data_IF_216780502826
#
_entry.id   IF_216780502826
#
_cell.length_a   1.000
_cell.length_b   1.000
_cell.length_c   1.000
_cell.angle_alpha   90.00
_cell.angle_beta   90.00
_cell.angle_gamma   90.00
#
_symmetry.space_group_name_H-M   'P 1'
#
loop_
_entity.id
_entity.type
_entity.pdbx_description
1 polymer ?
#
# COMPACT_ATOMS: atom_id res chain seq x y z
N UNK A 1 -16.88 -0.87 5.55
CA UNK A 1 -17.68 0.33 6.15
C UNK A 1 -18.62 -0.16 6.75
N UNK A 2 -19.27 0.01 8.03
CA UNK A 2 -20.39 -0.07 8.84
C UNK A 2 -21.38 1.44 8.15
N UNK A 3 -21.94 1.31 7.41
CA UNK A 3 -22.80 3.05 7.05
C UNK A 3 -23.67 3.28 8.62
N UNK A 4 -22.94 3.98 9.17
CA UNK A 4 -23.66 5.07 10.54
C UNK A 4 -24.73 5.00 10.36
N UNK A 5 -25.20 5.07 9.19
CA UNK A 5 -26.73 5.87 8.93
C UNK A 5 -27.89 4.41 8.63
N UNK A 6 -27.14 3.09 8.84
CA UNK A 6 -27.87 1.95 8.76
C UNK A 6 -28.70 1.38 9.73
N UNK A 7 -28.20 1.97 11.40
CA UNK A 7 -28.34 1.10 12.59
C UNK A 7 -29.59 2.14 13.45
N UNK A 8 -30.44 2.20 12.89
CA UNK A 8 -32.06 2.11 13.61
C UNK A 8 -33.52 2.68 12.90
N UNK A 9 -34.18 2.09 12.50
CA UNK A 9 -35.38 2.35 12.30
C UNK A 9 -36.25 3.41 12.67
N UNK A 10 -36.63 4.44 12.16
CA UNK A 10 -37.98 5.43 11.93
C UNK A 10 -37.31 6.59 13.57
N UNK A 11 -36.69 7.08 13.57
CA UNK A 11 -36.39 8.45 14.19
C UNK A 11 -35.86 9.77 13.30
N UNK A 12 -36.25 10.70 12.99
CA UNK A 12 -35.49 11.86 12.42
C UNK A 12 -34.26 12.18 13.34
N UNK A 13 -33.01 11.36 13.09
CA UNK A 13 -31.87 11.28 13.56
C UNK A 13 -31.42 13.17 13.58
N UNK A 14 -31.48 14.03 14.65
CA UNK A 14 -31.07 15.45 14.92
C UNK A 14 -29.78 15.54 14.02
N UNK A 15 -29.17 16.54 13.27
CA UNK A 15 -27.86 16.84 12.97
C UNK A 15 -27.06 16.52 14.30
N UNK A 16 -25.63 16.17 14.51
CA UNK A 16 -24.89 15.92 15.41
C UNK A 16 -23.60 16.30 14.96
N UNK A 17 -22.38 16.55 15.65
CA UNK A 17 -21.27 17.00 15.96
C UNK A 17 -20.46 15.28 16.21
N UNK A 18 -20.05 14.60 15.31
CA UNK A 18 -19.20 12.87 15.43
C UNK A 18 -17.66 13.51 15.44
N UNK A 19 -17.07 12.78 16.80
CA UNK A 19 -16.23 13.08 17.22
C UNK A 19 -15.12 11.40 16.88
N UNK A 20 -14.30 11.33 16.17
CA UNK A 20 -13.40 9.74 16.26
C UNK A 20 -12.51 9.94 17.20
N UNK A 21 -11.82 9.06 17.91
CA UNK A 21 -10.55 9.34 18.31
C UNK A 21 -9.41 8.23 17.73
N UNK A 22 -8.72 8.75 16.64
CA UNK A 22 -7.41 7.90 15.90
C UNK A 22 -6.31 7.87 16.16
N UNK A 23 -5.68 6.59 16.83
CA UNK A 23 -4.93 6.58 17.15
C UNK A 23 -3.65 6.17 16.10
N UNK A 24 -2.57 7.34 16.40
CA UNK A 24 -1.63 7.08 14.95
C UNK A 24 -0.41 5.85 15.15
N UNK A 25 -0.15 5.52 14.23
CA UNK A 25 0.80 4.27 14.91
C UNK A 25 2.09 4.96 15.02
N UNK A 26 2.84 6.09 14.44
CA UNK A 26 4.11 6.82 15.29
C UNK A 26 3.63 7.85 15.98
N UNK A 27 4.25 8.52 17.00
CA UNK A 27 4.25 9.42 17.64
C UNK A 27 4.59 10.78 16.77
N UNK A 28 3.39 12.19 16.73
CA UNK A 28 3.92 12.91 15.73
C UNK A 28 4.39 14.15 16.76
N UNK A 29 5.50 14.75 17.05
CA UNK A 29 6.42 15.42 18.17
C UNK A 29 5.55 17.15 17.90
N UNK A 30 4.08 17.21 18.07
CA UNK A 30 3.14 18.28 17.77
C UNK A 30 2.86 18.40 19.27
N UNK A 31 2.89 19.95 19.57
CA UNK A 31 1.92 20.54 21.28
C UNK A 31 0.70 19.91 21.54
N UNK A 32 1.03 19.12 22.57
CA UNK A 32 -0.69 18.64 23.48
C UNK A 32 -1.77 19.49 23.82
N UNK A 33 -2.39 19.34 22.89
CA UNK A 33 -3.69 19.98 22.66
C UNK A 33 -3.61 21.28 21.55
N UNK A 34 -2.71 20.49 20.57
CA UNK A 34 -2.77 21.46 18.68
C UNK A 34 -4.17 21.26 18.25
N UNK A 35 -4.99 22.42 17.84
CA UNK A 35 -5.64 21.82 16.70
C UNK A 35 -5.39 22.79 15.31
N UNK A 36 -5.76 21.51 14.30
CA UNK A 36 -5.92 22.11 12.90
C UNK A 36 -7.49 22.00 12.48
N UNK A 37 -8.10 22.92 11.64
CA UNK A 37 -9.25 22.76 10.64
C UNK A 37 -9.46 22.52 9.55
N UNK A 38 -10.23 22.20 8.63
CA UNK A 38 -9.71 22.31 7.27
C UNK A 38 -11.32 22.09 6.95
N UNK A 39 -11.79 22.82 6.30
CA UNK A 39 -13.00 23.10 5.65
C UNK A 39 -12.76 21.97 4.10
N UNK A 40 -13.87 21.08 4.09
CA UNK A 40 -14.13 20.06 2.98
C UNK A 40 -15.03 20.94 1.61
N UNK A 41 -15.07 20.62 0.58
CA UNK A 41 -15.59 20.98 -0.79
C UNK A 41 -17.07 20.65 -0.35
N UNK A 42 -17.83 19.52 0.72
CA UNK A 42 -19.02 19.26 0.66
C UNK A 42 -19.47 20.39 0.76
N UNK A 43 -20.59 20.65 0.46
CA UNK A 43 -21.40 21.81 0.75
C UNK A 43 -22.85 21.15 2.09
N UNK A 44 -23.26 21.79 3.38
CA UNK A 44 -23.89 21.34 4.27
C UNK A 44 -25.06 22.13 4.19
N UNK A 45 -26.16 23.00 4.14
CA UNK A 45 -26.90 23.98 3.93
C UNK A 45 -27.24 23.56 5.21
N UNK A 46 -27.23 23.17 6.50
CA UNK A 46 -27.42 23.09 7.85
C UNK A 46 -26.71 23.86 8.50
N UNK A 47 -25.11 24.03 7.72
CA UNK A 47 -24.28 24.95 8.16
C UNK A 47 -24.45 26.43 7.56
N UNK A 48 -25.14 27.02 6.52
CA UNK A 48 -25.32 27.76 5.97
C UNK A 48 -25.31 29.29 7.28
N UNK A 49 -24.80 30.31 7.78
CA UNK A 49 -24.52 31.14 8.00
C UNK A 49 -24.50 30.57 10.33
N UNK A 50 -24.06 29.18 10.22
CA UNK A 50 -23.05 29.01 11.21
C UNK A 50 -21.18 29.09 11.41
N UNK A 51 -21.06 30.14 12.12
CA UNK A 51 -19.59 30.33 12.52
C UNK A 51 -18.90 29.28 13.45
N UNK A 52 -18.43 28.52 12.25
CA UNK A 52 -17.13 27.57 12.62
C UNK A 52 -16.14 28.73 13.81
N UNK A 53 -16.25 28.31 15.03
CA UNK A 53 -15.57 28.79 15.99
C UNK A 53 -14.30 27.84 16.16
N UNK A 54 -13.04 28.38 16.36
CA UNK A 54 -12.44 27.24 17.05
C UNK A 54 -12.75 27.73 18.73
N UNK A 55 -12.04 27.00 19.69
CA UNK A 55 -12.52 27.01 20.82
C UNK A 55 -11.43 28.40 21.61
N UNK A 56 -11.43 29.59 22.09
CA UNK A 56 -10.75 30.62 22.28
C UNK A 56 -9.43 29.82 23.43
N UNK A 57 -8.88 28.98 23.79
CA UNK A 57 -8.23 28.01 24.22
C UNK A 57 -7.04 27.60 23.58
N UNK A 58 -7.33 27.56 22.48
CA UNK A 58 -7.14 26.68 21.30
C UNK A 58 -6.08 27.65 20.43
N UNK A 59 -4.17 27.11 20.44
CA UNK A 59 -3.28 27.94 19.38
C UNK A 59 -4.33 27.90 18.07
N UNK A 60 -4.63 28.48 17.57
CA UNK A 60 -5.19 28.75 15.43
C UNK A 60 -3.95 29.21 14.94
N UNK A 61 -3.92 28.27 13.79
CA UNK A 61 -3.28 28.11 12.94
C UNK A 61 -3.76 28.78 11.32
N UNK A 62 -4.26 29.98 11.44
CA UNK A 62 -4.70 30.48 9.95
C UNK A 62 -4.19 30.39 8.59
N UNK A 63 -5.31 30.23 7.86
CA UNK A 63 -5.95 30.89 7.42
C UNK A 63 -7.53 30.00 7.40
N UNK A 64 -8.60 30.36 7.53
CA UNK A 64 -9.71 29.53 7.30
C UNK A 64 -10.69 30.72 6.38
N UNK A 65 -10.66 30.51 5.44
CA UNK A 65 -11.26 31.27 4.03
C UNK A 65 -12.24 31.85 4.64
N UNK A 66 -12.69 33.15 4.34
CA UNK A 66 -13.45 34.09 4.69
C UNK A 66 -14.75 33.38 3.93
N UNK A 67 -14.74 32.70 2.98
CA UNK A 67 -16.17 32.42 2.39
C UNK A 67 -16.78 31.18 2.56
N UNK A 68 -16.66 30.33 3.67
CA UNK A 68 -16.49 29.63 4.91
C UNK A 68 -17.59 28.68 4.57
N UNK A 69 -18.98 29.74 4.58
CA UNK A 69 -20.80 29.42 5.37
C UNK A 69 -20.96 28.14 4.25
N UNK A 70 -21.43 27.17 5.47
CA UNK A 70 -22.18 26.11 4.87
C UNK A 70 -21.71 24.98 3.68
N UNK A 71 -20.39 24.95 4.41
CA UNK A 71 -19.51 24.28 3.96
C UNK A 71 -19.11 23.10 5.38
N UNK A 72 -18.93 22.16 5.11
CA UNK A 72 -18.97 20.95 5.89
C UNK A 72 -16.95 20.78 6.34
N UNK A 73 -17.19 20.45 7.85
CA UNK A 73 -15.30 20.28 7.86
C UNK A 73 -14.81 19.55 8.79
N UNK A 74 -13.67 19.33 9.23
CA UNK A 74 -12.90 18.42 10.00
C UNK A 74 -12.35 19.55 11.08
N UNK A 75 -12.05 19.18 12.08
CA UNK A 75 -11.40 19.99 13.30
C UNK A 75 -10.18 18.18 13.94
N UNK A 76 -9.04 18.92 13.79
CA UNK A 76 -8.34 18.01 14.13
C UNK A 76 -7.61 18.33 15.75
N UNK A 77 -7.64 17.50 17.00
CA UNK A 77 -6.98 17.94 18.17
C UNK A 77 -6.12 16.52 18.44
N UNK A 78 -4.78 17.29 18.98
CA UNK A 78 -3.31 16.39 18.97
C UNK A 78 -3.64 15.93 20.56
N UNK A 79 -3.69 14.77 20.89
CA UNK A 79 -3.34 14.13 22.36
C UNK A 79 -2.51 13.53 22.41
N UNK A 80 -1.03 14.15 23.25
CA UNK A 80 -0.10 13.38 23.69
C UNK A 80 -0.12 12.61 24.72
N UNK A 81 -0.56 11.25 24.58
CA UNK A 81 -0.91 10.34 25.24
C UNK A 81 0.30 9.17 25.81
N UNK A 82 1.02 9.41 27.55
CA UNK A 82 2.14 8.59 27.80
C UNK A 82 2.28 7.66 27.35
N UNK A 83 2.77 6.83 26.74
CA UNK A 83 2.99 5.53 26.30
C UNK A 83 4.39 4.36 27.55
N UNK A 84 3.09 3.86 28.46
CA UNK A 84 3.32 3.31 30.04
C UNK A 84 3.12 1.99 30.34
N UNK A 85 2.80 1.27 29.02
CA UNK A 85 2.01 -0.06 29.51
C UNK A 85 2.69 -1.08 28.13
N UNK A 86 4.01 -1.73 28.65
CA UNK A 86 4.46 -2.45 27.57
C UNK A 86 4.34 -4.10 27.74
N UNK A 87 3.81 -4.48 28.70
CA UNK A 87 3.38 -5.48 28.85
C UNK A 87 1.78 -5.83 28.25
N UNK A 88 1.13 -5.13 27.89
CA UNK A 88 -0.27 -5.44 27.27
C UNK A 88 -0.20 -6.03 25.43
N UNK A 89 -0.89 -6.37 25.03
CA UNK A 89 -0.95 -6.78 23.77
C UNK A 89 -1.26 -5.66 22.93
N UNK A 90 -0.05 -5.36 21.73
CA UNK A 90 -0.33 -3.98 20.83
C UNK A 90 -1.50 -3.53 21.06
N UNK A 91 -2.79 -4.71 20.14
CA UNK A 91 -3.82 -3.76 20.13
C UNK A 91 -4.73 -3.66 21.36
N UNK A 92 -4.56 -3.97 22.23
CA UNK A 92 -5.13 -3.68 23.33
C UNK A 92 -4.67 -2.40 24.22
N UNK A 93 -3.33 -2.28 24.20
CA UNK A 93 -2.56 -1.05 24.42
C UNK A 93 -3.47 0.06 23.60
N UNK A 94 -3.07 0.15 22.19
CA UNK A 94 -3.57 0.98 21.44
C UNK A 94 -5.23 1.67 21.63
N UNK A 95 -6.09 0.82 22.27
CA UNK A 95 -6.87 0.79 22.40
C UNK A 95 -7.30 1.76 23.92
N UNK A 96 -6.70 1.15 24.84
CA UNK A 96 -6.73 1.93 26.14
C UNK A 96 -5.86 3.37 26.27
N UNK A 97 -4.88 3.35 25.22
CA UNK A 97 -4.64 4.94 24.53
C UNK A 97 -5.80 5.82 24.22
N UNK A 98 -6.40 5.45 23.16
CA UNK A 98 -7.93 6.02 22.63
C UNK A 98 -8.99 6.60 24.40
N UNK A 99 -8.85 5.08 25.08
CA UNK A 99 -9.72 5.16 26.38
C UNK A 99 -9.25 6.35 27.05
N UNK A 100 -8.02 6.73 27.58
CA UNK A 100 -7.64 7.33 28.01
C UNK A 100 -7.95 9.08 27.36
N UNK A 101 -8.23 9.07 26.19
CA UNK A 101 -8.62 10.09 25.78
C UNK A 101 -9.91 10.25 25.78
N UNK A 102 -10.97 9.16 25.60
CA UNK A 102 -12.33 9.26 25.35
C UNK A 102 -12.75 9.91 27.46
N UNK A 103 -11.99 9.18 27.70
CA UNK A 103 -11.78 9.80 29.71
C UNK A 103 -12.06 10.98 29.86
N UNK A 104 -11.06 11.68 29.31
CA UNK A 104 -10.92 13.53 29.45
C UNK A 104 -11.78 14.42 28.75
N UNK A 105 -12.31 13.56 27.62
CA UNK A 105 -13.70 14.16 26.72
C UNK A 105 -14.84 13.70 27.73
N UNK A 106 -15.17 12.95 27.94
CA UNK A 106 -16.72 12.49 29.06
C UNK A 106 -15.96 11.78 30.04
N UNK A 107 -15.58 12.40 31.90
CA UNK A 107 -15.08 11.36 32.93
C UNK A 107 -16.55 10.67 33.17
N UNK A 108 -17.49 10.77 32.91
CA UNK A 108 -18.66 10.43 34.01
C UNK A 108 -18.87 9.10 32.73
N UNK A 109 -18.70 8.94 31.78
CA UNK A 109 -19.45 7.78 30.50
C UNK A 109 -18.51 7.04 30.38
N UNK A 110 -17.01 7.52 30.90
CA UNK A 110 -16.03 6.33 30.80
C UNK A 110 -15.72 6.09 32.01
N UNK A 111 -15.84 4.84 32.23
CA UNK A 111 -15.70 4.29 33.86
C UNK A 111 -13.80 3.64 33.56
N UNK A 112 -12.99 4.33 34.22
CA UNK A 112 -11.54 3.56 34.69
C UNK A 112 -10.41 3.79 33.62
N UNK A 113 -10.18 4.95 33.21
CA UNK A 113 -8.78 4.68 32.61
C UNK A 113 -8.05 6.11 33.42
N UNK A 114 -6.42 5.86 33.67
CA UNK A 114 -5.48 7.14 34.60
C UNK A 114 -6.04 8.04 33.30
N UNK A 115 -6.58 9.81 34.08
CA UNK A 115 -6.62 10.66 33.14
C UNK A 115 -5.46 11.04 32.57
N UNK A 116 -5.80 11.75 31.61
CA UNK A 116 -4.15 12.49 31.31
C UNK A 116 -4.06 13.77 31.46
N UNK A 117 -2.91 13.84 32.06
CA UNK A 117 -2.44 15.03 33.31
C UNK A 117 -2.29 16.45 32.01
N UNK A 118 -2.99 17.52 32.27
CA UNK A 118 -3.03 18.65 30.80
C UNK A 118 -1.31 18.93 31.10
N UNK A 119 -0.31 18.98 31.35
CA UNK A 119 0.74 18.13 31.26
C UNK A 119 1.64 18.08 30.37
N UNK A 120 2.12 18.45 29.50
CA UNK A 120 2.96 17.95 28.55
C UNK A 120 3.98 16.89 29.09
N UNK A 121 4.51 15.89 28.42
CA UNK A 121 5.50 14.65 29.15
C UNK A 121 6.56 15.87 29.34
N UNK A 122 6.97 16.56 30.18
CA UNK A 122 8.08 17.28 30.28
C UNK A 122 9.56 16.44 30.43
N UNK A 123 9.47 15.37 30.69
CA UNK A 123 10.43 14.27 31.13
C UNK A 123 11.03 13.01 29.87
N UNK A 124 11.17 13.39 28.46
CA UNK A 124 11.01 12.67 27.57
C UNK A 124 10.65 10.87 27.79
N UNK A 125 9.23 10.99 28.12
CA UNK A 125 8.88 9.77 28.45
C UNK A 125 8.45 9.20 27.30
N UNK A 126 8.56 8.14 26.93
CA UNK A 126 7.71 7.85 25.17
C UNK A 126 6.06 8.16 25.40
N UNK A 127 5.90 8.82 23.97
CA UNK A 127 4.10 8.75 24.26
C UNK A 127 4.06 8.15 23.02
N UNK A 128 2.54 8.23 22.68
CA UNK A 128 1.84 8.10 21.32
C UNK A 128 0.95 9.34 21.40
N UNK A 129 0.55 9.79 19.86
CA UNK A 129 -0.20 10.40 19.18
C UNK A 129 -2.09 9.65 19.11
N UNK A 130 -3.03 10.31 19.81
CA UNK A 130 -4.23 10.33 19.44
C UNK A 130 -4.91 11.95 19.32
N UNK A 131 -5.58 11.17 17.94
CA UNK A 131 -6.08 12.79 16.92
C UNK A 131 -7.72 12.28 17.43
N UNK A 132 -8.01 13.66 18.38
CA UNK A 132 -10.18 13.67 18.30
C UNK A 132 -9.91 14.24 16.72
N UNK A 133 -10.81 13.73 16.03
CA UNK A 133 -10.65 14.33 14.81
C UNK A 133 -12.45 14.29 15.02
N UNK A 134 -12.94 15.51 14.38
CA UNK A 134 -14.44 16.33 14.69
C UNK A 134 -15.10 16.96 13.24
N UNK A 135 -16.46 16.41 13.19
CA UNK A 135 -16.95 16.47 11.78
C UNK A 135 -18.62 16.47 12.37
N UNK A 136 -19.25 17.15 11.10
CA UNK A 136 -20.60 17.54 11.00
C UNK A 136 -21.39 16.41 10.43
N UNK A 137 -22.40 15.91 10.78
CA UNK A 137 -23.19 14.59 10.32
C UNK A 137 -24.19 15.24 10.25
N UNK A 138 -24.86 15.27 9.37
CA UNK A 138 -26.57 15.67 8.66
C UNK A 138 -27.32 15.03 9.36
N UNK A 139 -28.21 14.86 9.50
CA UNK A 139 -29.61 14.23 9.97
C UNK A 139 -30.09 12.94 8.74
N UNK A 140 -30.99 12.06 9.18
CA UNK A 140 -31.08 11.22 8.07
C UNK A 140 -32.20 11.72 7.12
N UNK A 141 -33.35 12.68 7.35
CA UNK A 141 -33.88 13.82 6.12
C UNK A 141 -33.00 13.93 5.28
N UNK A 142 -31.98 14.26 5.64
CA UNK A 142 -31.59 15.39 4.49
C UNK A 142 -30.20 14.37 3.94
N UNK A 143 -29.90 13.44 4.33
CA UNK A 143 -29.24 12.63 3.40
C UNK A 143 -29.58 11.92 1.32
N UNK A 144 -30.27 12.61 0.95
CA UNK A 144 -30.43 12.41 -0.30
C UNK A 144 -29.01 12.35 -1.30
N UNK A 145 -28.63 13.64 -0.69
CA UNK A 145 -26.93 13.97 -1.07
C UNK A 145 -25.92 13.41 -0.26
N UNK A 146 -25.93 12.19 0.04
CA UNK A 146 -24.33 11.70 1.16
C UNK A 146 -24.39 10.41 0.14
N UNK A 147 -24.83 10.09 -0.78
CA UNK A 147 -24.65 8.65 -1.69
C UNK A 147 -22.96 8.57 -2.17
N UNK A 148 -23.40 9.73 -2.60
CA UNK A 148 -21.50 10.30 -3.39
C UNK A 148 -20.57 10.62 -2.34
N UNK A 149 -21.05 10.74 -1.09
CA UNK A 149 -20.44 12.13 -0.38
C UNK A 149 -19.36 10.70 0.42
N UNK A 150 -18.08 11.15 1.07
CA UNK A 150 -17.46 10.47 2.40
C UNK A 150 -18.18 10.09 3.28
N UNK A 151 -18.46 8.75 3.85
CA UNK A 151 -18.74 8.93 5.42
C UNK A 151 -17.66 9.80 6.36
N UNK A 152 -18.42 10.43 7.47
CA UNK A 152 -17.78 11.18 8.51
C UNK A 152 -16.15 10.73 8.84
N UNK A 153 -15.97 8.79 9.02
CA UNK A 153 -14.72 8.81 10.07
C UNK A 153 -14.03 8.99 8.20
N UNK A 154 -14.31 8.49 7.18
CA UNK A 154 -13.20 8.51 5.98
C UNK A 154 -12.74 9.91 6.02
N UNK A 155 -13.72 10.93 5.79
CA UNK A 155 -13.65 12.32 6.05
C UNK A 155 -12.53 12.65 7.00
N UNK A 156 -12.79 12.44 8.30
CA UNK A 156 -12.00 12.75 9.27
C UNK A 156 -9.93 11.97 8.96
N UNK A 157 -10.71 10.98 8.47
CA UNK A 157 -9.05 9.78 8.14
C UNK A 157 -8.47 10.74 6.80
N UNK A 158 -9.23 11.11 5.92
CA UNK A 158 -8.21 12.10 4.78
C UNK A 158 -7.93 13.18 4.97
N UNK A 159 -8.41 14.01 6.06
CA UNK A 159 -7.91 15.24 6.57
C UNK A 159 -6.53 15.09 7.63
N UNK A 160 -6.66 13.97 8.93
CA UNK A 160 -5.64 13.67 9.64
C UNK A 160 -4.38 13.21 8.33
N UNK A 161 -4.46 12.80 7.72
CA UNK A 161 -3.91 12.10 6.41
C UNK A 161 -2.86 13.03 5.47
N UNK A 162 -3.71 13.95 5.18
CA UNK A 162 -3.41 15.30 4.69
C UNK A 162 -2.82 15.89 5.42
N UNK A 163 -3.17 16.24 6.45
CA UNK A 163 -2.21 17.35 7.71
C UNK A 163 -1.21 16.81 7.94
N UNK A 164 -0.79 14.80 8.14
CA UNK A 164 0.01 14.50 8.10
C UNK A 164 1.30 14.81 7.47
N UNK A 165 0.80 14.12 5.79
CA UNK A 165 1.74 14.54 4.64
C UNK A 165 2.15 15.82 4.92
N UNK A 166 1.66 17.39 4.97
CA UNK A 166 1.81 18.38 5.28
C UNK A 166 3.39 18.70 6.30
N UNK A 167 2.87 17.94 7.31
CA UNK A 167 3.55 18.04 8.81
C UNK A 167 4.41 17.60 8.24
N UNK A 168 5.21 16.05 7.33
CA UNK A 168 6.46 15.55 7.58
C UNK A 168 7.41 16.58 6.41
N UNK A 169 6.64 16.97 5.24
CA UNK A 169 7.20 18.47 4.30
C UNK A 169 7.61 19.29 5.10
N UNK A 170 6.58 19.95 5.22
CA UNK A 170 7.10 21.32 6.35
C UNK A 170 8.20 21.17 7.49
N UNK A 171 8.45 19.76 8.18
CA UNK A 171 9.27 19.46 9.17
C UNK A 171 10.33 19.06 8.76
N UNK A 172 10.44 18.26 7.97
CA UNK A 172 11.31 16.83 6.97
C UNK A 172 11.63 15.65 7.57
N UNK A 173 10.60 15.86 8.69
CA UNK A 173 10.34 14.10 9.39
C UNK A 173 10.91 13.68 8.72
N UNK A 174 11.35 12.22 9.32
CA UNK A 174 11.18 10.82 8.68
C UNK A 174 10.25 10.06 8.96
N UNK A 175 9.39 10.48 9.35
CA UNK A 175 8.11 9.53 9.46
C UNK A 175 7.44 8.90 8.65
N UNK A 176 6.93 7.43 8.46
CA UNK A 176 6.15 7.08 7.39
C UNK A 176 5.14 7.60 7.51
N UNK A 177 4.48 7.14 5.89
CA UNK A 177 3.05 8.11 5.78
C UNK A 177 2.36 7.48 6.37
N UNK A 178 1.55 8.14 6.49
CA UNK A 178 0.13 7.80 7.53
C UNK A 178 -0.72 7.37 6.35
N UNK A 179 -1.25 6.17 6.83
CA UNK A 179 -2.64 5.53 5.55
C UNK A 179 -3.38 5.16 5.94
N UNK A 180 -4.82 4.95 5.75
CA UNK A 180 -5.85 4.40 6.10
C UNK A 180 -5.44 2.92 6.69
N UNK A 181 -4.67 1.92 6.01
CA UNK A 181 -3.90 0.54 6.18
C UNK A 181 -2.96 0.56 7.41
N UNK A 182 -2.52 1.88 7.79
CA UNK A 182 -1.32 2.14 9.26
C UNK A 182 -2.12 2.47 10.50
N UNK A 183 -3.43 2.88 9.94
CA UNK A 183 -4.42 3.59 11.50
C UNK A 183 -4.65 2.34 12.35
N UNK A 184 -4.91 2.67 14.37
CA UNK A 184 -5.57 1.69 14.78
C UNK A 184 -6.89 1.18 14.38
N UNK A 185 -7.26 0.04 14.10
CA UNK A 185 -8.42 -0.64 13.66
C UNK A 185 -9.65 -0.40 14.44
N UNK A 186 -9.69 0.41 15.98
CA UNK A 186 -10.36 0.31 16.58
C UNK A 186 -10.83 1.70 17.02
N UNK A 187 -11.80 2.31 16.86
CA UNK A 187 -11.97 3.57 16.28
C UNK A 187 -13.36 4.15 17.90
N UNK A 188 -12.71 4.59 18.64
CA UNK A 188 -13.91 5.15 19.87
C UNK A 188 -14.41 6.26 19.04
N UNK A 189 -15.71 6.73 19.07
CA UNK A 189 -16.65 7.31 18.61
C UNK A 189 -17.53 8.08 19.69
N UNK A 190 -17.85 9.32 19.15
CA UNK A 190 -18.95 10.37 20.22
C UNK A 190 -19.72 10.39 19.51
N UNK A 191 -21.01 10.90 19.92
CA UNK A 191 -21.82 12.52 19.15
C UNK A 191 -22.26 13.19 20.25
N UNK A 192 -22.53 14.07 19.61
CA UNK A 192 -22.77 15.59 20.07
C UNK A 192 -23.75 16.38 19.60
N UNK A 193 -24.93 16.70 20.19
CA UNK A 193 -26.24 17.09 19.37
C UNK A 193 -25.34 18.73 19.18
N UNK A 194 -26.18 19.03 18.49
CA UNK A 194 -25.54 20.87 17.38
C UNK A 194 -25.98 21.55 18.54
N UNK A 195 -27.15 21.78 18.90
CA UNK A 195 -27.88 22.80 19.71
C UNK A 195 -27.23 22.97 21.67
N UNK A 196 -26.44 21.64 21.41
CA UNK A 196 -26.07 21.27 22.92
C UNK A 196 -24.55 22.49 23.31
N UNK A 197 -24.44 23.03 23.34
CA UNK A 197 -23.00 24.21 23.41
C UNK A 197 -23.17 23.84 24.95
N UNK A 198 -21.79 23.13 25.20
CA UNK A 198 -21.08 22.87 26.30
C UNK A 198 -21.05 21.53 26.86
N UNK A 199 -22.14 20.88 26.15
CA UNK A 199 -22.12 19.55 26.58
C UNK A 199 -21.03 18.36 26.38
N UNK A 200 -20.73 17.87 27.19
CA UNK A 200 -19.91 16.52 26.84
C UNK A 200 -20.48 15.82 25.80
N UNK A 201 -19.41 15.40 24.90
CA UNK A 201 -20.08 14.14 23.92
C UNK A 201 -20.32 12.95 24.34
N UNK A 202 -21.25 12.40 23.87
CA UNK A 202 -21.59 11.27 24.75
C UNK A 202 -20.65 9.76 23.71
N UNK A 203 -20.34 9.13 24.50
CA UNK A 203 -20.09 7.57 23.75
C UNK A 203 -20.64 7.12 22.84
N UNK A 204 -20.87 6.56 21.27
CA UNK A 204 -21.43 6.32 20.66
C UNK A 204 -21.28 4.85 20.56
N UNK A 205 -19.70 4.32 20.45
CA UNK A 205 -19.45 2.88 20.43
C UNK A 205 -18.15 2.95 20.00
N UNK A 206 -17.73 1.72 19.13
CA UNK A 206 -16.20 1.48 18.59
C UNK A 206 -16.81 0.69 17.08
N UNK A 207 -15.99 1.52 16.27
CA UNK A 207 -15.73 1.38 15.12
C UNK A 207 -14.74 0.44 14.77
N UNK A 208 -14.98 -0.64 14.08
CA UNK A 208 -13.35 -1.38 13.56
C UNK A 208 -13.38 -1.32 12.07
N UNK A 209 -12.06 -1.01 11.58
CA UNK A 209 -11.92 -0.39 10.43
C UNK A 209 -11.76 -1.72 9.74
N UNK A 210 -11.73 -1.71 8.56
CA UNK A 210 -11.29 -2.88 7.34
C UNK A 210 -9.62 -3.31 7.34
N UNK A 211 -9.28 -2.60 7.91
CA UNK A 211 -7.79 -2.54 7.63
C UNK A 211 -6.68 -4.28 8.58
N UNK A 212 -5.82 -4.49 7.88
CA UNK A 212 -5.28 -5.65 8.56
C UNK A 212 -4.12 -5.36 9.38
N UNK A 213 -3.98 -4.56 9.46
CA UNK A 213 -2.99 -3.65 10.43
C UNK A 213 -2.54 -4.30 11.42
N UNK A 214 -2.84 -5.69 12.50
CA UNK A 214 -2.52 -6.02 13.51
C UNK A 214 -2.57 -7.74 13.50
N UNK A 215 -2.66 -8.17 11.46
CA UNK A 215 -2.47 -9.55 11.78
C UNK A 215 -1.00 -9.85 11.98
N UNK A 216 -0.03 -10.12 12.27
CA UNK A 216 0.81 -10.65 12.65
C UNK A 216 0.15 -12.12 12.89
N UNK A 217 -0.16 -13.12 11.60
CA UNK A 217 -0.85 -14.48 12.19
C UNK A 217 0.37 -14.75 12.85
N UNK A 218 -0.11 -15.95 14.27
CA UNK A 218 0.56 -16.58 15.05
C UNK A 218 1.86 -16.82 14.62
N UNK A 219 3.16 -16.32 15.10
CA UNK A 219 4.47 -16.72 14.38
C UNK A 219 4.71 -18.60 14.31
N UNK A 220 4.28 -19.26 13.61
CA UNK A 220 4.35 -20.50 13.59
C UNK A 220 6.05 -20.72 13.14
N UNK A 221 6.63 -21.28 14.18
CA UNK A 221 8.39 -21.65 13.49
C UNK A 221 8.24 -21.99 12.02
N UNK A 222 9.11 -20.96 11.54
CA UNK A 222 9.80 -22.16 10.45
C UNK A 222 9.89 -23.27 10.06
N UNK A 223 8.78 -24.41 9.53
CA UNK A 223 9.20 -25.54 9.58
C UNK A 223 10.72 -25.88 8.49
N UNK A 224 11.47 -27.12 8.53
CA UNK A 224 12.51 -27.44 7.69
C UNK A 224 12.39 -26.97 6.25
N UNK A 225 10.52 -27.17 5.53
CA UNK A 225 11.14 -27.07 4.25
C UNK A 225 10.72 -25.35 3.80
N UNK A 226 10.48 -24.48 4.57
CA UNK A 226 10.35 -23.10 4.46
C UNK A 226 11.74 -22.30 4.25
N UNK A 227 12.73 -23.36 5.58
CA UNK A 227 14.43 -22.95 5.66
C UNK A 227 14.80 -23.24 4.28
N UNK A 228 14.19 -24.22 4.05
CA UNK A 228 14.98 -24.80 2.28
C UNK A 228 15.06 -24.39 1.47
N UNK A 229 13.67 -22.96 1.05
CA UNK A 229 13.19 -22.72 0.03
C UNK A 229 13.70 -21.33 0.57
N UNK A 230 13.94 -20.56 1.71
CA UNK A 230 14.94 -19.31 2.07
C UNK A 230 16.02 -19.28 1.48
N UNK A 231 17.11 -20.69 2.03
CA UNK A 231 18.22 -21.30 1.56
C UNK A 231 18.23 -20.97 -0.37
N UNK A 232 17.71 -21.59 -0.53
CA UNK A 232 17.66 -21.62 -2.46
C UNK A 232 17.54 -20.15 -2.62
N UNK A 233 16.48 -19.54 -2.24
CA UNK A 233 15.81 -18.32 -2.79
C UNK A 233 17.42 -17.08 -2.26
N UNK A 234 17.80 -17.42 -1.50
CA UNK A 234 18.85 -16.95 -0.95
C UNK A 234 20.27 -16.88 -1.66
N UNK A 235 20.43 -18.53 -2.10
CA UNK A 235 21.60 -18.32 -2.84
C UNK A 235 21.70 -18.29 -4.19
N UNK A 236 20.00 -18.36 -5.19
CA UNK A 236 19.82 -17.74 -6.01
C UNK A 236 20.06 -16.13 -6.09
N UNK A 237 19.49 -15.41 -4.88
CA UNK A 237 19.87 -13.85 -5.07
C UNK A 237 21.08 -13.84 -4.88
N UNK A 238 21.69 -13.97 -4.07
CA UNK A 238 23.18 -14.17 -3.73
C UNK A 238 23.67 -14.29 -5.62
N UNK A 239 23.30 -15.12 -6.28
CA UNK A 239 23.42 -15.14 -7.30
C UNK A 239 23.70 -14.33 -8.51
N UNK A 240 22.47 -13.86 -8.43
CA UNK A 240 22.21 -12.44 -9.51
C UNK A 240 21.32 -12.84 -10.18
N UNK A 241 20.46 -13.77 -9.26
CA UNK A 241 18.50 -14.20 -10.06
C UNK A 241 17.83 -13.04 -10.37
N UNK A 242 17.30 -12.97 -11.85
CA UNK A 242 16.69 -11.60 -12.18
C UNK A 242 15.12 -12.16 -11.70
N UNK A 243 15.00 -13.08 -11.87
CA UNK A 243 13.44 -13.75 -11.10
C UNK A 243 13.25 -13.81 -9.54
N UNK A 244 14.73 -13.52 -9.09
CA UNK A 244 14.53 -13.38 -7.51
C UNK A 244 14.16 -11.62 -7.09
N UNK A 245 14.77 -10.81 -8.01
CA UNK A 245 14.59 -9.93 -7.89
C UNK A 245 13.29 -9.21 -8.60
N UNK A 246 12.71 -10.25 -9.05
CA UNK A 246 11.14 -9.42 -9.58
C UNK A 246 10.45 -9.95 -8.20
N UNK A 247 10.30 -11.20 -7.82
CA UNK A 247 9.97 -11.98 -6.47
C UNK A 247 9.77 -10.75 -5.51
N UNK A 248 11.09 -10.38 -5.18
CA UNK A 248 11.17 -9.64 -3.98
C UNK A 248 10.58 -8.23 -5.07
N UNK A 249 10.20 -7.76 -5.80
CA UNK A 249 9.52 -6.70 -6.34
C UNK A 249 8.39 -6.68 -5.94
N UNK A 250 7.66 -7.83 -6.41
CA UNK A 250 6.07 -7.56 -6.63
C UNK A 250 5.87 -8.01 -4.86
N UNK A 251 6.39 -8.69 -4.26
CA UNK A 251 6.31 -8.32 -2.47
C UNK A 251 6.27 -7.49 -1.87
N UNK A 252 7.06 -6.36 -2.75
CA UNK A 252 7.01 -5.40 -2.03
C UNK A 252 5.93 -4.08 -2.72
N UNK A 253 5.71 -4.85 -4.16
CA UNK A 253 4.07 -3.81 -4.65
C UNK A 253 2.86 -4.59 -3.59
N UNK A 254 2.96 -5.73 -2.87
CA UNK A 254 1.79 -6.30 -2.06
C UNK A 254 2.02 -5.77 -0.99
N UNK A 255 3.16 -5.40 -0.32
CA UNK A 255 3.22 -4.66 0.67
C UNK A 255 2.77 -3.23 0.60
N UNK A 256 3.02 -2.46 -0.41
CA UNK A 256 2.44 -1.38 -0.53
C UNK A 256 1.02 -0.72 -0.64
N UNK A 257 0.29 -1.62 -1.53
CA UNK A 257 -0.61 -1.73 -2.05
C UNK A 257 -1.61 -2.71 -0.54
N UNK A 258 -1.13 -3.29 -0.02
CA UNK A 258 -2.31 -4.63 1.12
C UNK A 258 -1.79 -4.00 2.55
N UNK A 259 -0.55 -3.31 2.83
CA UNK A 259 0.04 -3.09 4.51
C UNK A 259 -0.13 -1.36 4.65
N UNK A 260 0.68 -1.04 3.37
CA UNK A 260 1.19 0.48 3.95
C UNK A 260 -0.26 1.24 3.16
N UNK A 261 -1.20 0.64 2.64
CA UNK A 261 -2.34 1.96 1.96
C UNK A 261 -1.66 3.08 0.79
N UNK A 262 -0.33 2.52 0.16
CA UNK A 262 0.43 3.68 -0.63
C UNK A 262 0.23 2.86 -1.80
N UNK A 263 -0.73 3.75 -2.78
CA UNK A 263 -1.16 3.44 -3.90
C UNK A 263 -0.37 4.18 -5.00
N UNK A 264 0.24 4.95 -4.79
CA UNK A 264 1.20 5.58 -5.84
C UNK A 264 2.96 4.50 -5.63
N UNK A 265 2.98 4.11 -4.49
CA UNK A 265 4.41 3.35 -4.42
C UNK A 265 3.69 2.25 -5.09
N UNK A 266 2.70 1.70 -4.57
CA UNK A 266 2.42 0.12 -5.24
C UNK A 266 2.50 0.36 -6.70
N UNK A 267 1.82 1.33 -7.21
CA UNK A 267 1.48 1.35 -8.58
C UNK A 267 3.19 1.17 -8.99
N UNK A 268 4.38 2.34 -8.75
CA UNK A 268 5.77 2.00 -9.38
C UNK A 268 6.33 0.82 -9.08
N UNK A 269 5.89 -0.15 -7.58
CA UNK A 269 6.63 -1.12 -7.84
C UNK A 269 6.38 -2.15 -8.87
N UNK A 270 5.19 -1.82 -9.07
CA UNK A 270 4.39 -2.96 -9.93
C UNK A 270 4.62 -2.54 -11.45
N UNK A 271 5.17 -1.52 -11.26
CA UNK A 271 5.67 -0.99 -12.94
C UNK A 271 7.41 -1.87 -12.81
N UNK A 272 8.52 -1.35 -11.79
CA UNK A 272 9.69 -1.99 -11.82
C UNK A 272 9.49 -3.46 -11.68
N UNK A 273 8.63 -4.13 -10.98
CA UNK A 273 8.30 -5.66 -10.91
C UNK A 273 7.82 -6.14 -12.79
N UNK A 274 7.57 -5.41 -12.83
CA UNK A 274 7.04 -5.77 -14.31
C UNK A 274 8.00 -5.44 -15.21
N UNK A 275 8.64 -4.73 -15.61
CA UNK A 275 10.24 -4.57 -16.27
C UNK A 275 10.99 -6.09 -15.76
N UNK A 276 11.19 -5.66 -14.10
CA UNK A 276 12.39 -7.16 -14.42
C UNK A 276 11.78 -8.39 -15.00
N UNK A 277 10.77 -8.69 -14.57
CA UNK A 277 9.65 -9.82 -14.62
C UNK A 277 10.18 -10.13 -16.53
N UNK A 278 9.95 -9.16 -17.42
CA UNK A 278 9.94 -9.18 -18.37
C UNK A 278 11.30 -9.03 -19.32
N UNK A 279 12.20 -8.09 -18.36
CA UNK A 279 14.01 -8.18 -18.85
C UNK A 279 14.36 -9.61 -18.45
N UNK A 280 13.90 -10.06 -17.54
CA UNK A 280 14.76 -11.00 -17.17
C UNK A 280 14.19 -11.98 -18.46
N UNK A 281 12.96 -12.30 -18.31
CA UNK A 281 12.70 -13.31 -19.10
C UNK A 281 13.12 -13.20 -20.48
N UNK A 282 13.48 -11.92 -21.29
CA UNK A 282 13.70 -11.82 -22.35
C UNK A 282 15.34 -12.08 -22.35
N UNK A 283 16.03 -11.59 -21.67
CA UNK A 283 17.55 -12.36 -21.30
C UNK A 283 17.92 -13.35 -20.73
N UNK A 284 17.04 -14.23 -20.01
CA UNK A 284 17.15 -15.41 -19.96
C UNK A 284 17.55 -16.15 -21.21
N UNK A 285 16.26 -15.94 -22.10
CA UNK A 285 16.12 -16.78 -23.34
C UNK A 285 17.07 -16.41 -24.27
N UNK A 286 17.75 -14.87 -23.94
CA UNK A 286 19.04 -14.85 -24.98
C UNK A 286 19.37 -15.40 -24.71
N UNK A 287 20.03 -15.59 -22.95
CA UNK A 287 21.40 -16.21 -23.26
C UNK A 287 21.23 -17.73 -23.49
N UNK A 288 20.26 -18.28 -23.44
CA UNK A 288 20.11 -19.70 -23.81
C UNK A 288 20.03 -20.05 -25.01
N UNK A 289 19.74 -18.93 -26.08
CA UNK A 289 20.09 -19.21 -27.74
C UNK A 289 21.67 -18.35 -28.02
N UNK A 290 22.37 -18.11 -27.10
CA UNK A 290 23.76 -17.56 -26.58
C UNK A 290 24.65 -19.15 -26.76
N UNK A 291 23.83 -19.77 -25.66
CA UNK A 291 24.68 -20.56 -25.26
C UNK A 291 24.77 -22.22 -26.49
N UNK A 292 23.12 -22.23 -27.51
CA UNK A 292 23.42 -23.10 -28.69
C UNK A 292 23.87 -22.48 -29.81
N UNK A 293 24.48 -21.27 -29.99
CA UNK A 293 25.28 -20.53 -31.04
C UNK A 293 24.31 -19.90 -31.71
N UNK A 294 22.87 -19.53 -31.45
CA UNK A 294 21.91 -19.04 -32.23
C UNK A 294 21.94 -17.53 -32.30
N UNK A 295 22.37 -17.08 -31.09
CA UNK A 295 22.23 -15.38 -31.06
C UNK A 295 23.79 -14.81 -30.49
N UNK A 296 24.62 -14.07 -30.97
CA UNK A 296 25.65 -13.38 -30.17
C UNK A 296 25.28 -11.98 -29.32
N UNK A 297 26.50 -11.71 -28.55
CA UNK A 297 26.30 -11.12 -28.00
C UNK A 297 25.97 -9.74 -28.12
N UNK A 298 26.40 -9.32 -29.59
CA UNK A 298 26.45 -7.90 -30.02
C UNK A 298 24.94 -8.15 -30.30
N UNK A 299 24.34 -8.99 -30.93
CA UNK A 299 22.62 -9.07 -31.56
C UNK A 299 21.95 -8.82 -30.04
N UNK A 300 22.32 -9.82 -29.13
CA UNK A 300 21.85 -9.64 -27.58
C UNK A 300 21.67 -8.24 -26.96
N UNK A 301 23.00 -7.46 -27.14
CA UNK A 301 22.92 -6.07 -26.76
C UNK A 301 22.70 -5.10 -27.95
N UNK A 302 21.77 -5.58 -28.76
CA UNK A 302 21.10 -4.36 -29.91
C UNK A 302 19.82 -4.37 -29.55
N UNK A 303 19.27 -5.62 -29.54
CA UNK A 303 17.90 -6.05 -28.65
C UNK A 303 17.69 -5.33 -27.67
N UNK A 304 18.67 -5.74 -26.60
CA UNK A 304 18.46 -5.32 -24.86
C UNK A 304 18.69 -3.87 -24.85
N UNK A 305 19.05 -2.77 -25.74
CA UNK A 305 19.74 -1.52 -25.57
C UNK A 305 17.77 -0.77 -25.66
N UNK A 306 17.04 -1.46 -26.57
CA UNK A 306 15.54 -0.82 -26.95
C UNK A 306 14.84 -0.63 -25.48
N UNK A 307 14.35 -0.06 -25.70
CA UNK A 307 12.95 0.00 -24.55
C UNK A 307 12.00 -1.24 -24.48
N UNK A 308 11.78 -1.40 -23.29
CA UNK A 308 10.48 -2.64 -23.20
C UNK A 308 9.25 -2.82 -23.92
N UNK A 309 8.73 -1.46 -24.56
CA UNK A 309 7.59 -1.72 -25.20
C UNK A 309 8.26 -2.24 -27.34
N UNK A 310 9.35 -1.82 -27.57
CA UNK A 310 9.94 -2.14 -28.66
C UNK A 310 10.15 -3.48 -28.65
N UNK A 311 10.96 -4.11 -27.44
CA UNK A 311 11.16 -5.35 -27.42
C UNK A 311 10.01 -6.14 -27.14
N UNK A 312 9.01 -5.69 -26.42
CA UNK A 312 7.76 -6.60 -26.57
C UNK A 312 6.87 -7.10 -27.83
N UNK A 313 6.97 -6.04 -28.69
CA UNK A 313 6.27 -6.19 -30.08
C UNK A 313 7.49 -7.38 -31.33
N UNK A 314 8.53 -7.20 -30.73
CA UNK A 314 9.25 -7.52 -31.72
C UNK A 314 10.43 -8.54 -31.48
N UNK A 315 10.22 -9.13 -30.32
CA UNK A 315 11.03 -10.44 -29.57
C UNK A 315 10.11 -11.49 -28.66
N UNK A 316 9.09 -10.90 -28.21
CA UNK A 316 8.55 -11.91 -27.67
C UNK A 316 7.75 -12.75 -27.64
N UNK A 317 6.98 -12.49 -29.02
CA UNK A 317 5.97 -13.12 -29.84
C UNK A 317 7.20 -14.07 -30.36
N UNK A 318 8.55 -13.81 -31.18
CA UNK A 318 9.23 -14.87 -31.70
C UNK A 318 9.94 -16.46 -31.12
N UNK A 319 9.98 -15.78 -29.81
CA UNK A 319 11.11 -16.79 -28.35
C UNK A 319 9.76 -17.67 -28.18
N UNK A 320 8.86 -16.74 -27.58
CA UNK A 320 7.77 -17.56 -26.52
C UNK A 320 6.43 -17.69 -27.13
N UNK A 321 6.09 -17.10 -28.42
CA UNK A 321 5.04 -17.70 -29.05
C UNK A 321 3.94 -16.71 -28.25
N UNK A 322 2.80 -16.94 -28.79
CA UNK A 322 1.50 -16.22 -27.87
C UNK A 322 1.29 -14.75 -28.56
N UNK A 323 -0.01 -14.01 -28.61
CA UNK A 323 0.05 -12.75 -28.67
C UNK A 323 0.36 -11.86 -27.42
N UNK A 324 1.48 -11.22 -28.23
CA UNK A 324 2.16 -9.70 -27.12
C UNK A 324 2.28 -8.19 -27.89
N UNK A 325 0.72 -8.40 -27.93
CA UNK A 325 -0.16 -7.18 -28.66
C UNK A 325 -0.52 -6.29 -27.11
N UNK A 326 -0.76 -5.21 -27.29
CA UNK A 326 -1.49 -3.86 -26.45
C UNK A 326 -2.92 -3.75 -26.33
N UNK A 327 -3.59 -4.72 -27.60
CA UNK A 327 -4.72 -4.76 -27.62
C UNK A 327 -5.71 -6.22 -27.06
N UNK A 328 -4.52 -6.90 -26.70
CA UNK A 328 -5.36 -7.69 -25.99
C UNK A 328 -4.63 -8.74 -24.93
N UNK A 329 -4.76 -9.47 -24.26
CA UNK A 329 -4.10 -10.48 -23.54
C UNK A 329 -3.95 -9.75 -22.23
N UNK A 330 -2.93 -10.14 -20.94
CA UNK A 330 -2.46 -9.64 -19.94
C UNK A 330 -0.94 -8.72 -20.68
N UNK A 331 -0.65 -8.82 -22.14
CA UNK A 331 -0.12 -7.36 -22.03
C UNK A 331 -0.84 -6.28 -22.30
N UNK A 332 -2.42 -5.78 -23.09
CA UNK A 332 -3.10 -5.18 -22.66
C UNK A 332 -3.20 -4.64 -21.25
N UNK A 333 -3.59 -5.15 -20.50
CA UNK A 333 -3.40 -4.79 -18.59
C UNK A 333 -2.39 -4.51 -18.48
N UNK A 334 -1.12 -4.96 -18.81
CA UNK A 334 0.31 -4.47 -18.25
C UNK A 334 0.33 -2.89 -19.06
N UNK A 335 0.32 -2.51 -20.12
CA UNK A 335 -0.01 -1.16 -20.64
C UNK A 335 -0.80 0.03 -19.59
N UNK A 336 -1.68 -0.36 -20.02
CA UNK A 336 -3.18 0.34 -19.39
C UNK A 336 -3.24 0.55 -17.95
N UNK A 337 -2.97 -0.62 -17.28
CA UNK A 337 -2.78 -0.90 -15.68
C UNK A 337 -1.59 -0.70 -15.05
N UNK A 338 -0.39 -0.65 -15.64
CA UNK A 338 1.04 -0.52 -15.04
C UNK A 338 1.57 0.87 -15.78
N UNK A 339 2.37 0.74 -16.99
CA UNK A 339 2.81 1.12 -17.45
C UNK A 339 2.22 2.39 -17.41
N UNK A 340 1.26 3.04 -18.17
CA UNK A 340 0.47 4.37 -18.18
C UNK A 340 0.78 5.01 -16.99
N UNK A 341 -0.05 4.36 -15.96
CA UNK A 341 -0.27 4.96 -14.36
C UNK A 341 1.15 5.40 -13.65
N UNK A 342 2.02 4.25 -13.69
CA UNK A 342 3.40 4.65 -13.55
C UNK A 342 4.23 5.56 -14.09
N UNK A 343 4.03 5.49 -15.22
CA UNK A 343 4.83 6.77 -16.12
C UNK A 343 4.32 8.55 -15.52
N UNK A 344 2.67 8.35 -15.41
CA UNK A 344 1.89 9.76 -14.74
C UNK A 344 1.98 9.87 -13.41
N UNK A 345 2.43 8.76 -12.58
CA UNK A 345 2.94 9.09 -10.84
C UNK A 345 3.86 9.57 -11.11
N UNK A 346 5.31 8.85 -11.12
CA UNK A 346 6.80 9.23 -11.65
C UNK A 346 6.87 10.79 -12.28
N UNK A 347 6.07 10.99 -13.49
CA UNK A 347 6.68 12.04 -14.19
C UNK A 347 5.82 13.27 -14.08
N UNK A 348 4.52 12.99 -14.01
CA UNK A 348 3.27 14.13 -13.57
C UNK A 348 2.90 14.38 -12.08
N UNK A 349 3.74 13.18 -11.27
CA UNK A 349 3.43 13.64 -9.86
C UNK A 349 1.56 13.17 -9.71
N UNK A 350 0.69 12.58 -10.32
CA UNK A 350 -0.29 12.16 -10.16
C UNK A 350 -0.56 10.78 -9.32
N UNK A 351 -1.27 11.25 -8.46
CA UNK A 351 -1.75 10.38 -6.96
C UNK A 351 -2.94 9.62 -7.23
N UNK A 352 -2.19 7.99 -7.78
CA UNK A 352 -3.31 6.87 -8.06
C UNK A 352 -3.86 6.82 -6.90
N UNK A 353 -5.48 6.37 -6.81
CA UNK A 353 -6.32 5.84 -6.33
C UNK A 353 -5.78 4.40 -5.75
N UNK A 354 -6.83 3.73 -4.72
CA UNK A 354 -6.47 2.24 -4.14
C UNK A 354 -6.99 1.36 -5.45
N UNK A 355 -7.90 2.05 -6.32
CA UNK A 355 -8.96 0.99 -7.35
C UNK A 355 -7.88 0.60 -8.42
N UNK A 356 -7.18 2.08 -8.52
CA UNK A 356 -5.47 1.70 -9.89
C UNK A 356 -4.51 0.95 -9.27
N UNK A 357 -4.43 1.16 -8.03
CA UNK A 357 -3.07 0.19 -7.52
C UNK A 357 -3.62 -1.03 -7.32
N UNK A 358 -5.10 -1.80 -7.20
CA UNK A 358 -5.12 -2.96 -7.23
C UNK A 358 -5.09 -3.52 -8.87
N UNK A 359 -5.44 -2.61 -9.31
CA UNK A 359 -6.02 -2.95 -10.92
C UNK A 359 -4.43 -3.44 -11.08
N UNK A 360 -3.08 -2.35 -10.74
CA UNK A 360 -1.82 -2.43 -11.45
C UNK A 360 -1.59 -4.08 -10.66
N UNK A 361 -1.68 -4.40 -9.51
CA UNK A 361 -1.28 -5.49 -9.46
C UNK A 361 -1.89 -6.65 -9.84
N UNK A 362 -3.12 -6.88 -9.40
CA UNK A 362 -3.99 -7.70 -10.67
C UNK A 362 -3.43 -8.09 -11.97
N UNK A 363 -3.72 -6.84 -12.31
CA UNK A 363 -2.37 -6.71 -14.05
C UNK A 363 -1.15 -7.76 -14.02
N UNK A 364 -0.12 -7.67 -13.28
CA UNK A 364 1.00 -7.99 -12.62
C UNK A 364 0.65 -9.24 -12.51
N UNK A 365 -0.05 -9.55 -11.23
CA UNK A 365 -0.01 -11.19 -11.36
C UNK A 365 -0.90 -12.30 -12.73
N UNK A 366 -1.58 -11.15 -13.27
CA UNK A 366 -1.94 -11.77 -14.75
C UNK A 366 -1.13 -11.98 -15.69
N UNK A 367 -0.07 -10.89 -15.39
CA UNK A 367 1.28 -11.32 -16.39
C UNK A 367 2.17 -12.30 -16.02
N UNK A 368 2.14 -12.34 -14.94
CA UNK A 368 3.36 -13.46 -14.61
C UNK A 368 2.91 -14.71 -14.70
N UNK A 369 1.63 -15.16 -14.65
CA UNK A 369 0.64 -16.06 -14.71
C UNK A 369 0.56 -16.34 -16.55
N UNK A 370 0.64 -15.21 -17.69
CA UNK A 370 0.81 -15.61 -19.00
C UNK A 370 2.41 -15.76 -18.87
N UNK A 371 3.18 -15.12 -18.38
CA UNK A 371 4.75 -15.62 -18.77
C UNK A 371 4.90 -16.78 -18.45
N UNK A 372 4.34 -17.44 -16.98
CA UNK A 372 4.39 -18.91 -17.06
C UNK A 372 3.80 -19.77 -17.97
N UNK A 373 2.80 -19.62 -17.87
CA UNK A 373 2.05 -20.50 -19.33
C UNK A 373 2.74 -20.04 -20.61
N UNK A 374 3.01 -19.05 -20.95
CA UNK A 374 4.51 -19.29 -22.37
C UNK A 374 5.96 -19.89 -22.02
N UNK A 375 6.02 -20.29 -20.72
CA UNK A 375 7.91 -20.68 -20.51
C UNK A 375 7.04 -22.02 -20.16
N UNK A 376 6.06 -22.69 -19.47
CA UNK A 376 5.62 -24.19 -19.61
C UNK A 376 5.39 -24.35 -21.03
N UNK A 377 5.10 -23.58 -21.87
CA UNK A 377 4.71 -24.07 -23.64
C UNK A 377 6.38 -24.37 -24.24
N UNK A 378 7.11 -23.45 -24.14
CA UNK A 378 8.21 -22.92 -24.92
C UNK A 378 9.30 -23.97 -24.05
N UNK A 379 9.27 -24.55 -22.85
CA UNK A 379 10.31 -24.98 -21.97
C UNK A 379 11.39 -26.24 -22.50
N UNK A 380 11.14 -26.60 -23.87
CA UNK A 380 12.10 -27.81 -24.82
C UNK A 380 12.83 -26.59 -25.60
N UNK A 381 12.74 -25.09 -25.79
CA UNK A 381 13.56 -24.53 -26.22
C UNK A 381 14.21 -23.56 -25.20
N UNK A 382 13.75 -23.33 -23.99
CA UNK A 382 13.90 -22.37 -22.85
C UNK A 382 14.42 -22.90 -21.21
N UNK A 383 14.67 -24.31 -21.82
CA UNK A 383 14.15 -25.25 -20.11
C UNK A 383 15.01 -24.39 -19.16
N UNK A 384 16.10 -23.88 -19.02
CA UNK A 384 16.97 -23.25 -17.46
C UNK A 384 15.48 -21.97 -17.32
N UNK A 385 15.63 -21.18 -18.48
CA UNK A 385 14.77 -20.06 -18.25
C UNK A 385 13.15 -20.82 -17.66
N UNK A 386 12.45 -21.77 -18.23
CA UNK A 386 11.65 -22.57 -17.38
C UNK A 386 11.60 -22.54 -16.35
N UNK A 387 12.75 -23.58 -15.71
CA UNK A 387 13.05 -23.95 -14.67
C UNK A 387 12.96 -22.93 -13.61
N UNK A 388 13.88 -22.03 -13.64
CA UNK A 388 14.37 -21.06 -12.63
C UNK A 388 12.83 -20.25 -12.32
N UNK A 389 12.15 -20.06 -13.20
CA UNK A 389 11.00 -19.01 -12.84
C UNK A 389 9.91 -19.83 -12.55
N UNK A 390 9.92 -21.18 -12.95
CA UNK A 390 8.56 -22.04 -12.73
C UNK A 390 8.43 -22.66 -11.76
N UNK A 391 9.92 -23.30 -11.47
CA UNK A 391 10.13 -24.57 -10.51
C UNK A 391 9.35 -25.83 -10.47
N UNK A 392 9.37 -27.14 -9.57
CA UNK A 392 8.67 -27.80 -9.47
C UNK A 392 6.89 -27.48 -9.22
N UNK A 393 6.84 -26.21 -8.29
CA UNK A 393 5.43 -26.30 -8.27
C UNK A 393 4.79 -25.53 -9.52
N UNK A 394 5.72 -24.75 -9.68
CA UNK A 394 4.71 -23.97 -11.54
C UNK A 394 4.54 -24.93 -12.36
N UNK A 395 5.15 -26.06 -12.99
CA UNK A 395 5.40 -27.07 -13.91
C UNK A 395 4.16 -27.61 -12.85
N UNK A 396 4.31 -28.53 -11.90
CA UNK A 396 3.06 -29.22 -11.41
C UNK A 396 1.70 -28.54 -11.65
N UNK A 397 1.30 -27.27 -11.87
CA UNK A 397 0.25 -26.22 -11.93
C UNK A 397 -0.05 -26.66 -13.26
N UNK A 398 0.63 -26.64 -14.21
CA UNK A 398 0.34 -26.73 -15.86
C UNK A 398 0.83 -28.35 -16.11
N UNK A 399 0.39 -29.22 -15.26
CA UNK A 399 0.37 -30.73 -15.80
C UNK A 399 1.73 -31.59 -15.04
N UNK A 400 1.17 -32.78 -14.13
CA UNK A 400 2.30 -34.00 -13.87
C UNK A 400 3.17 -34.41 -14.87
N UNK A 401 2.87 -34.54 -16.26
CA UNK A 401 3.47 -35.12 -17.25
C UNK A 401 4.53 -34.21 -17.87
N UNK A 402 4.33 -33.10 -17.73
CA UNK A 402 5.43 -31.66 -18.00
C UNK A 402 6.14 -31.94 -16.98
N UNK A 403 5.43 -31.92 -15.84
CA UNK A 403 6.92 -31.87 -14.44
C UNK A 403 8.05 -32.96 -14.82
N UNK A 404 7.07 -34.03 -14.92
CA UNK A 404 8.07 -35.35 -15.14
C UNK A 404 9.20 -34.95 -16.05
N UNK A 405 8.75 -34.84 -17.16
CA UNK A 405 9.64 -34.42 -18.51
C UNK A 405 10.85 -33.36 -18.18
N UNK A 406 10.46 -32.58 -17.65
CA UNK A 406 11.21 -31.56 -17.56
C UNK A 406 12.23 -31.86 -15.71
N UNK A 407 11.79 -32.42 -15.30
CA UNK A 407 12.80 -33.45 -13.88
C UNK A 407 13.52 -33.89 -14.54
N UNK A 408 13.43 -34.83 -15.76
CA UNK A 408 13.98 -35.51 -15.91
C UNK A 408 14.81 -35.09 -16.75
N UNK A 409 14.81 -34.24 -17.37
CA UNK A 409 15.85 -33.05 -17.95
C UNK A 409 16.44 -32.70 -17.21
N UNK A 410 16.10 -31.98 -15.96
CA UNK A 410 17.06 -31.16 -15.02
C UNK A 410 17.96 -32.61 -14.26
N UNK A 411 17.31 -33.52 -14.29
CA UNK A 411 18.15 -34.81 -13.48
C UNK A 411 19.38 -35.35 -14.29
N UNK A 412 18.96 -35.08 -15.76
CA UNK A 412 20.49 -35.18 -17.07
C UNK A 412 21.35 -34.54 -16.95
N UNK A 413 21.19 -33.29 -15.93
CA UNK A 413 22.20 -32.29 -16.41
C UNK A 413 23.41 -31.85 -15.69
N UNK A 414 23.33 -33.39 -14.85
CA UNK A 414 24.48 -33.91 -13.63
C UNK A 414 24.69 -33.34 -12.55
N UNK A 415 24.60 -31.81 -12.21
CA UNK A 415 24.08 -31.27 -10.94
C UNK A 415 22.93 -30.06 -10.68
N UNK A 416 22.14 -30.27 -9.90
CA UNK A 416 20.90 -29.03 -9.53
C UNK A 416 21.79 -27.78 -9.16
N UNK A 417 23.01 -27.17 -9.34
CA UNK A 417 23.50 -26.15 -8.88
C UNK A 417 22.38 -24.78 -9.88
N UNK A 418 21.44 -24.90 -9.12
CA UNK A 418 20.65 -24.05 -10.12
C UNK A 418 22.11 -22.70 -10.06
N UNK A 419 22.42 -22.27 -8.85
CA UNK A 419 23.10 -21.39 -8.55
C UNK A 419 24.16 -20.67 -9.61
N UNK A 420 24.74 -22.21 -10.33
CA UNK A 420 25.71 -22.43 -11.48
C UNK A 420 25.34 -21.75 -12.84
N UNK A 421 23.97 -22.12 -13.05
CA UNK A 421 22.96 -21.30 -14.11
C UNK A 421 23.26 -19.93 -14.22
N UNK A 422 22.77 -19.40 -12.81
CA UNK A 422 22.32 -17.61 -12.77
C UNK A 422 24.33 -17.31 -12.83
N UNK A 423 25.04 -17.60 -12.35
CA UNK A 423 26.33 -17.31 -12.20
C UNK A 423 26.76 -17.24 -13.80
N UNK A 424 26.55 -18.19 -14.20
CA UNK A 424 26.96 -18.40 -16.02
C UNK A 424 25.79 -17.05 -16.87
N UNK A 425 24.72 -17.24 -16.82
CA UNK A 425 23.75 -16.11 -16.86
C UNK A 425 24.13 -14.69 -16.55
N UNK A 426 24.75 -14.47 -15.32
CA UNK A 426 25.34 -12.51 -15.17
C UNK A 426 26.37 -12.84 -15.46
N UNK A 427 27.97 -13.67 -15.61
CA UNK A 427 28.77 -13.32 -16.64
C UNK A 427 28.49 -12.75 -18.15
N UNK A 428 27.74 -13.16 -18.77
CA UNK A 428 26.96 -13.16 -19.87
C UNK A 428 26.51 -11.98 -20.06
N UNK A 429 25.51 -11.61 -18.82
CA UNK A 429 24.53 -10.09 -18.52
C UNK A 429 25.36 -9.31 -18.77
N UNK A 430 26.43 -9.16 -17.89
CA UNK A 430 27.76 -8.17 -17.73
C UNK A 430 28.39 -7.77 -19.12
N UNK A 431 28.67 -8.58 -20.10
CA UNK A 431 28.98 -8.54 -21.61
C UNK A 431 28.04 -7.58 -22.26
N UNK A 432 26.82 -7.94 -22.39
CA UNK A 432 26.04 -7.51 -22.81
C UNK A 432 25.84 -6.60 -22.03
N UNK A 433 25.62 -5.97 -21.00
CA UNK A 433 25.35 -4.87 -21.00
C UNK A 433 26.63 -3.65 -20.86
N UNK A 434 27.58 -4.14 -20.88
CA UNK A 434 28.78 -3.50 -21.11
C UNK A 434 28.62 -2.69 -22.69
N UNK A 435 28.48 -3.77 -23.58
CA UNK A 435 28.11 -3.18 -25.05
C UNK A 435 26.47 -1.99 -25.05
N UNK A 436 25.59 -2.25 -24.20
CA UNK A 436 24.53 -1.52 -24.43
C UNK A 436 25.17 0.45 -23.32
N UNK A 437 25.05 0.04 -22.37
CA UNK A 437 26.90 1.24 -22.09
C UNK A 437 27.46 1.75 -23.27
N UNK A 438 28.04 1.70 -23.80
CA UNK A 438 28.61 2.33 -25.00
C UNK A 438 27.91 2.76 -25.85
N UNK A 439 26.50 2.21 -26.36
CA UNK A 439 25.66 2.19 -27.45
C UNK A 439 25.19 4.00 -27.23
N UNK A 440 24.44 3.40 -25.42
CA UNK A 440 23.60 4.72 -25.08
C UNK A 440 24.58 5.93 -25.08
N UNK A 441 25.90 6.04 -24.98
CA UNK A 441 26.66 6.93 -24.95
C UNK A 441 27.43 7.92 -26.22
N UNK A 442 26.80 6.27 -27.27
CA UNK A 442 27.54 7.14 -29.03
C UNK A 442 25.65 8.10 -29.07
#
# INVERSE_FOLDING_TARGET
MPNLYAEKGGGDDEPFIATFLLVLPEPLPIAHGSTWTRQTEDREPLLDGVEVRPLEHLRRIEPVDEDAEGYNFVSVRFWQVPDDQEDVPVFLHRTRLAGRVAHSLNPEAVRDPEGIAEAWPNDHKPYQTVVEATTFVAGSADLEGTATRADPLTRCIEVVTDFHRAYRVATRSHVPELTYERLHPAVLWFRRPVDAEGAAPEPAGLLMLENRNFAMPEMTPLGDGVLWQIAQYNARGAAGDPFAAYAERRLEAEIEVWTNGRPREGVVQCGIAAEVLLGALLGMAMWEEHLSGALTVEEAADVLSLDVTPRIKSQYEKRFGGKWRFTENPIRRWHTDIAEPRNRAVHAGVKPGDDQATAALEALLALERYVGDRLAASWKTYPRTAWLFLGSAGFRKRGKKKLQAVEAWIASQGSNNFAAWVRDYQGWRREVDALVSRRRRA
#
